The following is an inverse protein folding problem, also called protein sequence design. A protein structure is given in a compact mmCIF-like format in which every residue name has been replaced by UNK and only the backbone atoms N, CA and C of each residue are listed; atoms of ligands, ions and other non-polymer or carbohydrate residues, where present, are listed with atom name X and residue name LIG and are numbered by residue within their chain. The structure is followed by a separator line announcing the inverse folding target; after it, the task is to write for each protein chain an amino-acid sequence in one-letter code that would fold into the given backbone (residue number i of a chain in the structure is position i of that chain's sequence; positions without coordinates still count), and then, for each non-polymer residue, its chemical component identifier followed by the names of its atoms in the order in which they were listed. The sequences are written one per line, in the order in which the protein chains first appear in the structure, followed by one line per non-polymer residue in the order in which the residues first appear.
data_IF_580146039190
#
_entry.id   IF_580146039190
#
_cell.length_a   1.000
_cell.length_b   1.000
_cell.length_c   1.000
_cell.angle_alpha   90.00
_cell.angle_beta   90.00
_cell.angle_gamma   90.00
#
_symmetry.space_group_name_H-M   'P 1'
#
loop_
_entity.id
_entity.type
_entity.pdbx_description
1 polymer ?
#
# COMPACT_ATOMS: atom_id res chain seq x y z
N UNK A 1 36.42 -35.40 16.74
CA UNK A 1 35.35 -35.53 16.70
C UNK A 1 35.06 -33.39 16.48
N UNK A 2 34.34 -32.87 15.08
CA UNK A 2 33.98 -31.75 15.33
C UNK A 2 32.71 -31.63 15.57
N UNK A 3 32.19 -30.91 16.42
CA UNK A 3 30.39 -30.41 16.22
C UNK A 3 29.90 -30.09 15.22
N UNK A 4 28.95 -30.67 14.51
CA UNK A 4 28.13 -29.88 13.63
C UNK A 4 27.86 -28.57 14.00
N UNK A 5 28.22 -27.70 13.50
CA UNK A 5 27.08 -25.90 13.68
C UNK A 5 25.65 -26.48 13.89
N UNK A 6 25.16 -26.05 15.27
CA UNK A 6 23.91 -25.61 15.27
C UNK A 6 23.23 -25.19 14.20
N UNK A 7 22.07 -25.83 13.39
CA UNK A 7 21.32 -24.92 12.77
C UNK A 7 20.61 -23.87 13.45
N UNK A 8 20.65 -22.39 13.37
CA UNK A 8 20.17 -21.69 13.89
C UNK A 8 18.77 -22.32 12.78
N UNK A 9 17.98 -22.32 13.67
CA UNK A 9 16.49 -23.15 13.42
C UNK A 9 15.92 -21.56 12.48
N UNK A 10 15.81 -21.29 11.18
CA UNK A 10 15.55 -19.91 10.75
C UNK A 10 14.04 -20.29 11.08
N UNK A 11 13.63 -19.16 11.91
CA UNK A 11 12.27 -18.56 11.97
C UNK A 11 11.95 -18.05 10.69
N UNK A 12 10.44 -18.65 10.80
CA UNK A 12 9.90 -18.20 9.75
C UNK A 12 9.55 -16.91 9.70
N UNK A 13 9.74 -16.38 8.42
CA UNK A 13 9.64 -14.85 8.05
C UNK A 13 8.72 -14.32 7.57
N UNK A 14 7.59 -13.77 8.17
CA UNK A 14 6.38 -12.90 7.77
C UNK A 14 6.77 -11.83 6.69
N UNK A 15 6.88 -11.45 5.65
CA UNK A 15 7.14 -10.03 5.11
C UNK A 15 5.95 -9.45 5.03
N UNK A 16 5.60 -8.18 4.99
CA UNK A 16 4.22 -7.50 4.55
C UNK A 16 4.80 -6.26 3.78
N UNK A 17 4.41 -5.81 2.83
CA UNK A 17 4.88 -4.78 1.72
C UNK A 17 4.04 -3.81 1.76
N UNK A 18 4.23 -2.45 2.00
CA UNK A 18 3.06 -1.69 0.91
C UNK A 18 3.50 -1.86 -0.84
N UNK A 19 2.60 -1.53 -1.61
CA UNK A 19 2.49 -1.52 -2.86
C UNK A 19 3.81 -0.71 -3.48
N UNK A 20 3.01 0.48 -3.81
CA UNK A 20 3.96 1.70 -4.44
C UNK A 20 5.08 2.31 -3.69
N UNK A 21 5.92 2.89 -4.08
CA UNK A 21 7.62 2.89 -3.99
C UNK A 21 7.73 1.62 -2.88
N UNK A 22 7.43 0.76 -2.58
CA UNK A 22 7.81 -0.48 -1.97
C UNK A 22 7.94 -2.08 -3.30
N UNK A 23 6.74 -2.67 -3.76
CA UNK A 23 7.12 -3.20 -4.50
C UNK A 23 6.64 -2.52 -5.83
N UNK A 24 6.64 -1.47 -6.23
CA UNK A 24 6.87 -1.12 -7.62
C UNK A 24 7.23 0.22 -7.37
N UNK A 25 8.10 0.32 -8.76
CA UNK A 25 9.27 1.48 -8.47
C UNK A 25 8.37 2.72 -8.52
N UNK A 26 7.14 2.83 -9.09
CA UNK A 26 5.77 3.64 -9.74
C UNK A 26 4.47 3.94 -9.11
N UNK A 27 3.99 4.69 -9.11
CA UNK A 27 2.93 5.31 -8.37
C UNK A 27 1.44 4.43 -9.53
N UNK A 28 0.79 3.31 -9.41
CA UNK A 28 0.28 2.93 -10.02
C UNK A 28 -1.72 3.47 -10.27
N UNK A 29 -1.50 4.37 -9.25
CA UNK A 29 -3.10 5.27 -9.28
C UNK A 29 -3.21 5.82 -10.75
N UNK A 30 -2.03 6.47 -11.29
CA UNK A 30 -1.73 6.81 -12.51
C UNK A 30 -1.86 6.07 -13.98
N UNK A 31 -1.74 4.67 -13.49
CA UNK A 31 -2.01 3.92 -14.92
C UNK A 31 -3.83 3.58 -14.92
N UNK A 32 -3.79 3.42 -13.75
CA UNK A 32 -5.89 2.78 -13.55
C UNK A 32 -6.62 4.34 -13.92
N UNK A 33 -6.17 5.60 -14.22
CA UNK A 33 -6.85 6.83 -14.43
C UNK A 33 -6.49 6.54 -15.74
N UNK A 34 -5.57 6.40 -16.34
CA UNK A 34 -5.43 6.00 -18.05
C UNK A 34 -6.47 5.49 -18.64
N UNK A 35 -6.81 3.81 -18.43
CA UNK A 35 -7.74 3.01 -18.64
C UNK A 35 -9.14 3.86 -18.58
N UNK A 36 -9.10 4.52 -17.32
CA UNK A 36 -10.58 5.35 -17.47
C UNK A 36 -10.85 6.34 -18.56
N UNK A 37 -9.66 7.04 -18.79
CA UNK A 37 -9.51 8.05 -20.26
C UNK A 37 -10.01 7.35 -21.28
N UNK A 38 -9.08 6.65 -21.58
CA UNK A 38 -9.06 5.84 -23.11
C UNK A 38 -10.46 5.50 -23.20
N UNK A 39 -11.00 4.70 -22.22
CA UNK A 39 -12.88 4.55 -21.97
C UNK A 39 -13.61 5.73 -22.45
N UNK A 40 -13.33 6.85 -21.84
CA UNK A 40 -14.13 8.15 -21.36
C UNK A 40 -13.77 9.13 -22.94
N UNK A 41 -12.96 8.69 -23.89
CA UNK A 41 -12.05 9.13 -24.96
C UNK A 41 -13.51 10.37 -25.57
N UNK A 42 -14.70 9.88 -25.58
CA UNK A 42 -15.56 11.09 -25.92
C UNK A 42 -16.54 12.00 -25.19
N UNK A 43 -15.74 12.08 -23.60
CA UNK A 43 -15.85 12.84 -22.90
C UNK A 43 -15.44 13.94 -22.81
N UNK A 44 -15.46 15.21 -22.42
CA UNK A 44 -14.65 16.39 -21.78
C UNK A 44 -14.26 16.28 -20.35
N UNK A 45 -13.11 15.99 -20.00
CA UNK A 45 -12.94 15.77 -18.71
C UNK A 45 -11.66 17.00 -18.42
N UNK A 46 -11.07 17.38 -17.40
CA UNK A 46 -10.25 17.95 -17.12
C UNK A 46 -9.37 17.47 -17.25
N UNK A 47 -8.05 17.33 -17.50
CA UNK A 47 -6.49 17.21 -17.45
C UNK A 47 -6.29 16.62 -15.25
N UNK A 48 -5.46 15.49 -15.68
CA UNK A 48 -5.05 14.95 -14.12
C UNK A 48 -4.55 15.95 -13.42
N UNK A 49 -3.96 17.19 -13.27
CA UNK A 49 -3.18 18.14 -12.52
C UNK A 49 -4.58 18.77 -11.66
N UNK A 50 -5.44 18.59 -12.16
CA UNK A 50 -7.22 19.59 -11.48
C UNK A 50 -7.45 18.52 -10.28
N UNK A 51 -7.28 17.31 -10.70
CA UNK A 51 -7.99 16.50 -9.36
C UNK A 51 -6.77 16.34 -7.89
N UNK A 52 -5.24 16.07 -8.99
CA UNK A 52 -4.08 16.46 -7.71
C UNK A 52 -4.44 17.40 -7.01
N UNK A 53 -4.09 18.36 -7.60
CA UNK A 53 -3.95 20.10 -7.16
C UNK A 53 -5.36 20.38 -6.34
N UNK A 54 -6.48 19.60 -6.49
CA UNK A 54 -7.98 19.88 -5.45
C UNK A 54 -7.51 18.75 -4.41
N UNK A 55 -6.96 17.54 -4.60
CA UNK A 55 -6.41 17.27 -3.65
C UNK A 55 -5.51 17.32 -2.46
N UNK A 56 -4.05 17.84 -3.22
CA UNK A 56 -3.15 18.67 -2.53
C UNK A 56 -3.73 20.25 -2.04
N UNK A 57 -4.58 21.30 -2.39
CA UNK A 57 -5.28 21.73 -1.66
C UNK A 57 -6.38 21.72 -0.58
N UNK A 58 -6.74 20.59 -0.68
CA UNK A 58 -7.77 20.62 0.66
C UNK A 58 -6.99 20.02 1.82
N UNK A 59 -5.62 18.90 1.80
CA UNK A 59 -4.04 18.30 2.30
C UNK A 59 -3.88 19.84 3.31
N UNK A 60 -3.74 20.61 2.76
CA UNK A 60 -2.97 22.06 2.58
C UNK A 60 -3.97 23.11 3.55
N UNK A 61 -5.27 23.40 3.14
CA UNK A 61 -6.29 23.58 3.95
C UNK A 61 -6.52 22.84 5.19
N UNK A 62 -6.70 21.54 5.16
CA UNK A 62 -7.11 20.98 6.47
C UNK A 62 -5.42 20.97 7.74
N UNK A 63 -4.16 20.77 7.12
CA UNK A 63 -3.03 21.17 7.67
C UNK A 63 -3.17 22.73 8.23
N UNK A 64 -3.23 23.80 7.94
CA UNK A 64 -3.66 24.89 7.95
C UNK A 64 -4.81 25.05 9.42
N UNK A 65 -5.55 24.14 9.36
CA UNK A 65 -6.27 24.26 10.72
C UNK A 65 -6.05 23.48 11.88
N UNK A 66 -5.28 22.11 11.81
CA UNK A 66 -5.20 21.34 12.41
C UNK A 66 -4.34 21.34 13.26
N UNK A 67 -4.62 20.97 14.60
CA UNK A 67 -4.39 21.42 15.70
C UNK A 67 -3.93 19.74 16.34
N UNK A 68 -2.42 19.51 17.30
CA UNK A 68 -1.97 20.44 17.07
C UNK A 68 -0.50 20.68 15.44
N UNK A 69 -0.15 22.08 15.85
CA UNK A 69 0.58 21.97 14.41
C UNK A 69 1.60 20.83 14.11
N UNK A 70 2.41 21.21 12.94
CA UNK A 70 3.09 20.26 12.72
C UNK A 70 4.93 20.13 13.77
N UNK A 71 5.34 21.44 14.09
CA UNK A 71 6.50 22.03 14.76
C UNK A 71 5.94 21.53 16.08
N UNK A 72 4.75 21.21 16.50
CA UNK A 72 4.36 21.49 17.71
C UNK A 72 3.90 19.96 18.39
N UNK A 73 3.82 19.07 17.34
CA UNK A 73 3.32 17.27 17.44
C UNK A 73 4.90 16.77 17.79
N UNK A 74 4.55 16.38 19.09
CA UNK A 74 6.28 15.85 19.73
C UNK A 74 5.60 14.28 20.20
N UNK A 75 4.65 14.49 20.62
CA UNK A 75 3.94 12.90 20.50
C UNK A 75 3.40 11.84 19.79
N UNK A 76 4.05 10.48 19.51
CA UNK A 76 3.58 9.75 18.43
C UNK A 76 2.06 9.66 18.39
N UNK A 77 1.44 9.33 19.22
CA UNK A 77 0.07 9.75 19.30
C UNK A 77 -0.83 10.99 18.52
N UNK A 78 0.46 12.04 18.58
CA UNK A 78 -0.55 12.92 17.43
C UNK A 78 -0.03 13.14 16.23
N UNK A 79 0.77 12.15 16.04
CA UNK A 79 1.24 12.18 14.50
C UNK A 79 0.05 10.88 13.91
N UNK A 80 -0.26 10.05 15.37
CA UNK A 80 -1.33 9.34 14.85
C UNK A 80 -2.74 9.71 14.42
N UNK A 81 -3.39 10.68 15.28
CA UNK A 81 -4.38 11.22 14.90
C UNK A 81 -4.31 12.30 14.31
N UNK A 82 -3.03 13.23 13.66
CA UNK A 82 -2.87 13.53 12.40
C UNK A 82 -3.28 12.58 10.93
N UNK A 83 -2.93 11.71 10.90
CA UNK A 83 -2.43 10.75 10.02
C UNK A 83 -3.95 9.88 9.63
N UNK A 84 -4.99 10.19 11.07
CA UNK A 84 -6.17 9.46 11.08
C UNK A 84 -7.45 10.53 10.70
N UNK A 85 -7.18 11.61 10.89
CA UNK A 85 -7.75 13.17 10.31
C UNK A 85 -7.86 13.06 8.97
N UNK A 86 -6.89 12.59 8.27
CA UNK A 86 -6.90 12.88 6.45
C UNK A 86 -7.97 12.00 5.98
N UNK A 87 -8.67 10.96 7.09
CA UNK A 87 -9.67 10.21 6.16
C UNK A 87 -10.80 10.72 5.42
N UNK A 88 -11.00 12.19 5.95
CA UNK A 88 -12.14 12.63 5.23
C UNK A 88 -12.43 13.47 3.97
N UNK A 89 -10.75 13.56 3.92
CA UNK A 89 -9.75 14.47 2.65
C UNK A 89 -9.72 13.49 1.84
N UNK A 90 -9.31 12.38 2.04
CA UNK A 90 -9.01 11.06 1.38
C UNK A 90 -10.56 10.38 0.46
N UNK A 91 -11.46 10.64 1.18
CA UNK A 91 -12.84 9.93 0.65
C UNK A 91 -13.29 10.94 0.06
N UNK A 92 -13.50 12.40 -0.01
CA UNK A 92 -13.77 13.32 -0.36
C UNK A 92 -13.26 13.45 -2.13
N UNK A 93 -12.10 12.65 -2.01
CA UNK A 93 -11.00 12.70 -3.20
C UNK A 93 -11.82 11.70 -4.34
N UNK A 94 -11.51 10.51 -4.06
CA UNK A 94 -12.17 9.74 -4.48
C UNK A 94 -13.29 9.95 -5.23
N UNK A 95 -14.49 11.03 -5.49
CA UNK A 95 -15.19 10.90 -6.15
C UNK A 95 -15.04 11.68 -7.27
N UNK A 96 -14.45 11.75 -7.83
CA UNK A 96 -13.77 12.39 -9.37
C UNK A 96 -12.73 11.75 -10.21
N UNK A 97 -12.96 11.36 -11.56
CA UNK A 97 -12.48 10.33 -12.47
C UNK A 97 -10.82 11.33 -13.20
N UNK A 98 -9.62 10.17 -13.25
CA UNK A 98 -8.43 10.21 -12.92
C UNK A 98 -7.55 10.54 -14.10
N UNK A 99 -6.31 10.93 -14.24
CA UNK A 99 -5.42 10.77 -15.18
C UNK A 99 -3.63 10.47 -15.01
N UNK A 100 -2.73 10.55 -16.07
CA UNK A 100 -1.65 10.43 -16.32
C UNK A 100 -1.10 9.34 -16.39
N UNK A 101 0.88 9.00 -16.90
CA UNK A 101 1.36 8.28 -17.61
C UNK A 101 2.55 7.67 -16.84
N UNK A 102 2.55 6.47 -16.13
CA UNK A 102 3.95 5.53 -15.54
C UNK A 102 3.77 4.37 -16.06
N UNK A 103 4.75 3.77 -16.60
CA UNK A 103 4.95 2.39 -16.54
C UNK A 103 5.00 1.66 -15.22
N UNK A 104 4.58 0.90 -14.92
CA UNK A 104 4.71 -0.03 -13.30
C UNK A 104 6.05 -0.43 -13.40
N UNK A 105 6.76 -0.97 -13.01
CA UNK A 105 7.43 -1.66 -12.75
C UNK A 105 8.14 -2.37 -11.55
N UNK A 106 8.46 -3.61 -11.12
CA UNK A 106 8.83 -3.88 -10.16
C UNK A 106 10.40 -3.55 -9.42
N UNK A 107 10.39 -3.30 -8.18
CA UNK A 107 11.95 -3.04 -7.28
C UNK A 107 12.44 -4.36 -7.72
N UNK A 108 13.93 -4.45 -8.27
CA UNK A 108 14.82 -5.15 -7.89
C UNK A 108 15.22 -5.72 -7.22
N UNK A 109 15.36 -7.23 -7.32
CA UNK A 109 15.43 -8.31 -5.94
C UNK A 109 14.38 -8.67 -5.31
N UNK A 110 13.19 -7.96 -5.97
CA UNK A 110 11.93 -8.86 -5.29
C UNK A 110 11.58 -10.03 -5.66
N UNK A 111 11.67 -10.87 -6.71
CA UNK A 111 11.70 -11.96 -7.24
C UNK A 111 12.63 -13.13 -6.43
N UNK A 112 14.08 -12.65 -6.09
CA UNK A 112 15.26 -13.25 -5.72
C UNK A 112 14.28 -13.59 -4.40
N UNK A 113 14.04 -11.92 -3.30
CA UNK A 113 13.63 -12.04 -1.77
C UNK A 113 12.81 -13.23 -1.82
N UNK A 114 11.30 -12.77 -2.76
CA UNK A 114 9.89 -13.73 -2.64
C UNK A 114 10.73 -15.35 -2.59
N UNK A 115 11.29 -15.60 -3.65
CA UNK A 115 11.44 -17.06 -4.21
C UNK A 115 12.70 -17.64 -2.97
N UNK A 116 13.84 -16.76 -2.03
CA UNK A 116 14.34 -17.08 -0.73
C UNK A 116 13.53 -17.53 0.47
N UNK A 117 12.21 -16.27 0.49
CA UNK A 117 11.15 -16.47 1.43
C UNK A 117 10.19 -17.68 1.26
N UNK A 118 9.84 -18.11 0.00
CA UNK A 118 9.71 -19.50 0.09
C UNK A 118 10.11 -20.58 0.28
N UNK A 119 11.24 -20.70 -0.05
CA UNK A 119 12.34 -22.07 -0.07
C UNK A 119 12.21 -21.93 1.32
N UNK A 120 12.24 -21.02 2.32
CA UNK A 120 12.09 -21.12 3.91
C UNK A 120 10.89 -20.97 4.56
N UNK A 121 10.04 -21.72 3.97
CA UNK A 121 8.71 -21.39 4.51
C UNK A 121 8.07 -20.27 5.27
N UNK A 122 8.67 -19.21 4.54
CA UNK A 122 7.83 -18.12 5.02
C UNK A 122 6.47 -17.46 3.92
N UNK A 123 6.23 -16.17 4.23
CA UNK A 123 4.58 -16.03 3.97
C UNK A 123 4.79 -14.33 3.98
N UNK A 124 4.53 -13.91 1.79
CA UNK A 124 4.69 -12.65 1.62
C UNK A 124 3.18 -12.07 1.09
N UNK A 125 2.79 -10.73 2.14
CA UNK A 125 1.42 -10.06 1.43
C UNK A 125 1.97 -8.56 1.14
N UNK A 126 0.98 -8.24 0.63
CA UNK A 126 0.95 -6.34 0.04
C UNK A 126 -0.43 -6.38 0.50
N UNK A 127 0.35 -4.99 1.38
CA UNK A 127 -1.00 -4.48 2.40
C UNK A 127 -0.88 -2.22 1.45
N UNK A 128 -1.91 -2.17 1.29
CA UNK A 128 -1.85 -1.04 -0.05
C UNK A 128 -3.24 -0.35 0.33
N UNK A 129 -3.30 1.13 0.34
CA UNK A 129 -4.13 2.51 0.03
C UNK A 129 -4.63 2.39 -1.15
N UNK A 130 -3.58 1.91 -1.64
CA UNK A 130 -4.13 2.02 -3.57
C UNK A 130 -5.48 1.13 -3.71
N UNK A 131 -5.50 1.66 -4.83
CA UNK A 131 -6.56 0.96 -5.78
C UNK A 131 -6.90 -0.07 -6.67
N UNK A 132 -7.83 -0.96 -6.56
CA UNK A 132 -7.71 -2.46 -7.41
C UNK A 132 -6.61 -3.27 -7.07
N UNK A 133 -7.33 -3.75 -5.19
CA UNK A 133 -6.51 -5.57 -5.73
C UNK A 133 -6.40 -6.10 -6.37
N UNK A 134 -7.64 -6.52 -7.57
CA UNK A 134 -7.34 -7.07 -8.71
C UNK A 134 -6.34 -6.46 -9.74
N UNK A 135 -6.03 -5.24 -9.81
CA UNK A 135 -5.12 -4.67 -10.63
C UNK A 135 -3.51 -5.11 -10.08
N UNK A 136 -3.41 -5.31 -8.51
CA UNK A 136 -2.23 -5.55 -8.17
C UNK A 136 -1.98 -6.91 -8.36
N UNK A 137 -3.20 -7.79 -8.34
CA UNK A 137 -3.30 -9.98 -8.87
C UNK A 137 -2.67 -9.86 -9.90
N UNK A 138 -3.53 -8.96 -11.07
CA UNK A 138 -3.67 -9.06 -12.01
C UNK A 138 -1.67 -8.75 -12.87
N UNK A 139 -1.74 -7.52 -12.05
CA UNK A 139 -0.33 -7.15 -12.84
C UNK A 139 1.37 -8.14 -11.73
N UNK A 140 1.04 -8.76 -10.68
CA UNK A 140 1.73 -9.65 -10.17
C UNK A 140 1.71 -10.81 -11.19
N UNK A 141 0.86 -11.61 -11.31
CA UNK A 141 0.46 -12.65 -12.27
C UNK A 141 0.92 -12.62 -13.76
N UNK A 142 1.10 -11.56 -14.12
CA UNK A 142 1.32 -10.87 -15.77
C UNK A 142 3.15 -11.08 -15.65
N UNK A 143 3.31 -10.54 -14.16
CA UNK A 143 5.00 -9.96 -15.11
C UNK A 143 5.84 -11.15 -14.27
N UNK A 144 5.25 -11.91 -13.53
CA UNK A 144 5.70 -12.84 -12.79
C UNK A 144 6.03 -13.70 -13.88
N UNK A 145 4.58 -14.08 -14.80
CA UNK A 145 4.43 -15.25 -15.78
C UNK A 145 5.74 -15.08 -16.91
N UNK A 146 5.02 -13.72 -17.29
CA UNK A 146 6.75 -13.15 -18.22
C UNK A 146 8.12 -13.86 -18.16
N UNK A 147 8.42 -13.46 -16.44
CA UNK A 147 9.89 -13.58 -16.08
C UNK A 147 10.15 -15.43 -15.94
N UNK A 148 9.00 -16.19 -16.54
CA UNK A 148 9.03 -17.83 -16.10
C UNK A 148 8.83 -18.08 -14.57
N UNK A 149 8.46 -17.23 -13.64
CA UNK A 149 8.45 -17.22 -12.14
C UNK A 149 7.15 -18.21 -11.77
N UNK A 150 7.59 -19.79 -10.82
CA UNK A 150 6.16 -20.15 -10.81
C UNK A 150 6.03 -20.01 -8.80
N UNK A 151 6.67 -19.05 -8.00
CA UNK A 151 6.83 -19.25 -7.06
C UNK A 151 5.70 -18.37 -5.99
N UNK A 152 5.36 -18.40 -5.07
CA UNK A 152 4.46 -18.68 -4.42
C UNK A 152 3.47 -17.52 -4.33
N UNK A 153 1.97 -17.09 -3.99
CA UNK A 153 1.02 -16.29 -4.02
C UNK A 153 1.81 -15.46 -2.84
N UNK A 154 1.74 -14.21 -3.54
CA UNK A 154 1.83 -12.78 -2.78
C UNK A 154 0.35 -12.73 -2.14
N UNK A 155 0.06 -12.44 -0.87
CA UNK A 155 -1.31 -12.36 -0.59
C UNK A 155 -1.66 -10.53 -0.79
N UNK A 156 -2.23 -10.00 -1.61
CA UNK A 156 -3.09 -8.75 -1.40
C UNK A 156 -4.36 -8.23 -1.44
N UNK A 157 -3.88 -7.34 -0.23
CA UNK A 157 -4.84 -6.72 0.50
C UNK A 157 -4.58 -5.37 0.42
N UNK A 158 -5.67 -5.03 -0.59
CA UNK A 158 -5.82 -3.09 -1.34
C UNK A 158 -7.95 -2.92 -1.33
N UNK A 159 -7.74 -1.74 -1.88
CA UNK A 159 -8.71 -1.43 -2.44
C UNK A 159 -9.68 -2.10 -3.76
N UNK A 160 -10.57 -2.11 -3.34
CA UNK A 160 -11.44 -3.10 -4.45
C UNK A 160 -11.98 -1.74 -5.24
N UNK A 161 -12.05 -1.90 -6.92
CA UNK A 161 -12.76 -1.03 -7.93
C UNK A 161 -14.20 -1.75 -8.05
N UNK A 162 -15.57 -0.96 -7.63
CA UNK A 162 -16.77 -1.36 -8.09
C UNK A 162 -17.70 -1.29 -8.78
N UNK A 163 -18.24 -1.65 -10.08
CA UNK A 163 -19.05 -1.01 -10.95
C UNK A 163 -20.47 -0.47 -9.95
N UNK A 164 -20.78 0.36 -9.96
CA UNK A 164 -21.95 0.90 -9.91
C UNK A 164 -23.48 1.18 -10.46
N UNK A 165 -22.97 -0.16 -11.26
CA UNK A 165 -24.45 -0.73 -12.28
C UNK A 165 -24.28 1.00 -13.42
N UNK A 166 -24.37 1.61 -13.14
CA UNK A 166 -24.62 3.26 -14.40
C UNK A 166 -23.52 3.32 -15.05
N UNK A 167 -22.47 2.15 -15.22
CA UNK A 167 -21.36 2.09 -16.52
C UNK A 167 -19.80 3.13 -15.85
N UNK A 168 -19.98 3.42 -14.58
CA UNK A 168 -18.87 4.26 -13.67
C UNK A 168 -18.57 3.11 -13.18
N UNK A 169 -16.66 3.29 -13.01
CA UNK A 169 -15.84 1.86 -11.85
C UNK A 169 -16.02 3.94 -10.98
N UNK A 170 -16.01 3.53 -9.67
CA UNK A 170 -15.77 4.27 -8.70
C UNK A 170 -15.80 3.23 -7.49
N UNK A 171 -15.78 3.41 -6.02
CA UNK A 171 -15.94 2.88 -5.26
C UNK A 171 -17.00 2.94 -4.29
N UNK A 172 -17.41 2.13 -3.40
CA UNK A 172 -18.94 2.05 -2.61
C UNK A 172 -18.31 3.16 -1.65
N UNK A 173 -19.08 3.63 -0.76
CA UNK A 173 -18.41 4.35 0.11
C UNK A 173 -20.28 4.03 1.13
N UNK A 174 -19.83 3.05 2.40
CA UNK A 174 -20.69 2.90 3.19
C UNK A 174 -20.28 3.59 4.18
N UNK A 175 -20.65 4.02 5.24
CA UNK A 175 -20.48 4.26 6.39
C UNK A 175 -19.49 3.36 7.64
N UNK A 176 -19.83 1.79 7.46
CA UNK A 176 -19.36 0.69 7.86
C UNK A 176 -18.39 0.57 6.88
N UNK A 177 -17.48 0.88 5.88
CA UNK A 177 -16.64 0.79 5.17
C UNK A 177 -15.52 0.80 5.83
N UNK A 178 -15.07 -0.75 6.14
CA UNK A 178 -14.00 -1.36 6.71
C UNK A 178 -12.45 -1.06 5.46
N UNK A 179 -12.36 -0.49 5.06
CA UNK A 179 -11.18 -0.72 3.83
C UNK A 179 -9.90 -0.05 4.61
N UNK A 180 -8.92 0.27 3.25
CA UNK A 180 -7.43 0.42 3.88
C UNK A 180 -7.70 2.23 3.16
N UNK A 181 -7.59 3.25 3.84
CA UNK A 181 -7.74 4.83 3.55
C UNK A 181 -6.45 5.16 4.44
N UNK A 182 -5.73 4.81 5.08
CA UNK A 182 -4.99 5.45 6.49
C UNK A 182 -3.98 4.80 6.90
N UNK A 183 -3.03 4.83 7.20
CA UNK A 183 -1.88 4.37 7.94
C UNK A 183 -2.50 3.63 9.18
N UNK A 184 -3.33 3.68 9.77
CA UNK A 184 -4.17 2.69 11.49
C UNK A 184 -4.96 1.85 10.85
N UNK A 185 -5.60 2.23 9.34
CA UNK A 185 -6.32 1.19 8.36
C UNK A 185 -5.20 -0.07 8.25
N UNK A 186 -3.97 0.68 7.25
CA UNK A 186 -3.42 -0.66 6.73
C UNK A 186 -2.79 -2.18 8.16
N UNK A 187 -2.45 -0.84 9.44
CA UNK A 187 -2.16 -1.11 10.82
C UNK A 187 -2.77 -2.60 11.17
N UNK A 188 -4.49 -2.15 10.97
CA UNK A 188 -5.30 -3.08 11.41
C UNK A 188 -5.51 -4.15 10.41
N UNK A 189 -5.43 -3.80 9.12
CA UNK A 189 -5.57 -5.33 7.91
C UNK A 189 -3.81 -6.34 8.35
N UNK A 190 -3.27 -5.36 8.84
CA UNK A 190 -1.80 -6.06 9.41
C UNK A 190 -1.90 -7.02 10.52
N UNK A 191 -2.43 -6.40 11.36
CA UNK A 191 -2.95 -7.12 12.81
C UNK A 191 -3.62 -8.38 12.42
N UNK A 192 -4.49 -8.32 11.75
CA UNK A 192 -5.83 -9.09 11.52
C UNK A 192 -4.56 -10.62 10.29
N UNK A 193 -3.60 -9.94 9.46
CA UNK A 193 -3.22 -10.81 8.69
C UNK A 193 -1.82 -11.95 10.21
N UNK A 194 -1.41 -11.12 10.69
CA UNK A 194 -0.36 -11.23 11.57
C UNK A 194 -1.18 -12.43 12.76
N UNK A 195 -2.72 -12.06 13.16
CA UNK A 195 -3.15 -12.90 13.63
C UNK A 195 -3.21 -14.34 13.18
N UNK A 196 -3.96 -14.78 11.80
CA UNK A 196 -4.15 -15.45 10.63
C UNK A 196 -2.51 -16.41 11.04
N UNK A 197 -1.69 -15.40 10.62
CA UNK A 197 -0.77 -16.51 10.19
C UNK A 197 -0.11 -17.00 11.86
N UNK A 198 -0.08 -16.36 12.92
CA UNK A 198 0.31 -16.80 14.60
C UNK A 198 -0.51 -17.77 15.06
N UNK A 199 -0.89 -19.08 14.32
CA UNK A 199 -1.53 -20.03 14.35
C UNK A 199 -0.39 -20.93 15.42
N UNK A 200 0.02 -20.48 15.99
CA UNK A 200 1.31 -21.40 17.06
C UNK A 200 2.17 -21.71 16.19
N UNK A 201 3.35 -21.44 15.28
CA UNK A 201 3.50 -21.46 14.27
C UNK A 201 5.01 -20.71 14.68
N UNK A 202 5.03 -19.85 15.16
CA UNK A 202 6.16 -19.08 15.51
C UNK A 202 6.32 -18.15 14.17
N UNK A 203 7.30 -16.71 14.23
CA UNK A 203 8.01 -16.16 13.09
C UNK A 203 8.48 -15.00 13.36
N UNK A 204 8.68 -14.83 12.64
CA UNK A 204 8.82 -12.90 12.66
C UNK A 204 8.31 -12.12 11.87
N UNK A 205 7.32 -11.40 12.01
CA UNK A 205 6.45 -10.11 11.07
C UNK A 205 7.53 -8.83 10.72
N UNK A 206 7.25 -8.84 9.83
CA UNK A 206 8.84 -7.57 9.13
C UNK A 206 7.66 -6.75 7.84
N UNK A 207 7.94 -5.57 8.09
CA UNK A 207 6.89 -4.73 7.39
C UNK A 207 7.98 -3.85 6.78
N UNK A 208 7.34 -3.55 5.48
CA UNK A 208 8.33 -2.90 4.35
C UNK A 208 7.61 -1.77 4.02
N UNK A 209 7.81 -0.24 4.27
CA UNK A 209 7.24 0.77 3.38
C UNK A 209 8.22 1.90 3.39
N UNK A 210 7.82 2.97 2.98
CA UNK A 210 7.73 4.09 1.78
C UNK A 210 7.43 5.41 2.81
N UNK A 211 6.13 5.36 2.93
CA UNK A 211 5.18 6.71 3.34
C UNK A 211 5.20 6.49 4.60
N UNK A 212 4.55 8.02 5.04
CA UNK A 212 3.96 8.11 6.61
C UNK A 212 2.53 7.60 6.55
N UNK A 213 2.19 7.09 5.20
CA UNK A 213 1.09 6.17 5.43
C UNK A 213 1.09 4.69 6.49
N UNK A 214 2.75 4.38 6.44
CA UNK A 214 3.32 2.86 6.51
C UNK A 214 3.80 3.08 8.14
N UNK A 215 3.58 4.52 8.59
CA UNK A 215 3.91 4.87 9.91
C UNK A 215 3.93 3.71 10.86
N UNK A 216 2.42 3.44 11.02
CA UNK A 216 1.66 2.74 11.95
C UNK A 216 2.15 1.37 11.86
N UNK A 217 2.26 0.79 10.82
CA UNK A 217 2.54 -0.79 10.48
C UNK A 217 4.16 -1.01 10.56
N UNK A 218 4.90 0.34 10.27
CA UNK A 218 6.62 -0.39 10.42
C UNK A 218 6.57 -0.17 12.24
N UNK A 219 6.21 0.39 13.40
CA UNK A 219 6.07 0.49 14.23
C UNK A 219 4.97 -0.82 15.12
N UNK A 220 4.06 -1.12 14.03
CA UNK A 220 3.73 -2.79 14.81
C UNK A 220 4.31 -4.33 14.45
N UNK A 221 5.44 -4.01 14.01
CA UNK A 221 5.51 -5.55 13.33
C UNK A 221 6.87 -5.55 14.51
N UNK A 222 7.87 -6.87 14.19
CA UNK A 222 8.88 -7.18 15.31
C UNK A 222 10.08 -6.13 14.49
N UNK A 223 10.39 -5.89 13.02
CA UNK A 223 11.26 -5.56 12.19
C UNK A 223 10.38 -4.22 11.36
N UNK A 224 10.33 -3.15 11.59
CA UNK A 224 10.22 -2.47 10.03
C UNK A 224 11.14 -1.95 9.58
N UNK A 225 10.86 -1.94 8.31
CA UNK A 225 12.29 -1.49 7.06
C UNK A 225 11.47 0.02 6.66
N UNK A 226 12.06 1.07 6.87
CA UNK A 226 11.45 2.15 5.75
C UNK A 226 12.82 2.23 4.69
N UNK A 227 12.11 2.18 3.57
CA UNK A 227 12.76 2.14 2.21
C UNK A 227 12.40 3.44 1.46
N UNK A 228 13.62 4.18 1.32
CA UNK A 228 13.37 5.90 0.83
C UNK A 228 14.01 5.84 -0.86
N UNK A 229 13.23 6.28 -1.73
CA UNK A 229 13.64 6.60 -3.00
C UNK A 229 14.43 8.13 -3.23
N UNK A 230 13.42 9.07 -2.53
CA UNK A 230 13.87 10.32 -2.29
C UNK A 230 13.87 11.04 -0.89
N UNK A 231 13.46 12.04 -0.45
CA UNK A 231 13.83 12.63 1.25
C UNK A 231 12.02 12.52 1.64
N UNK A 232 11.86 12.33 2.57
CA UNK A 232 10.11 12.81 3.15
C UNK A 232 9.85 14.30 3.02
N UNK A 233 10.11 15.04 1.68
CA UNK A 233 9.36 16.11 1.96
C UNK A 233 8.82 15.90 0.58
N UNK A 234 6.94 16.36 0.61
CA UNK A 234 6.30 17.12 1.03
C UNK A 234 4.98 16.79 1.04
N UNK A 235 4.41 16.73 1.97
CA UNK A 235 2.76 16.73 2.34
C UNK A 235 2.20 18.34 2.60
#
# INVERSE_FOLDING_TARGET
MASAPSSLSCQAVRLHLNWDGTISLTGTLATVALIGYAKNSHKAMPPWSHFLETYMSNIVAHTALYEPRKEDRRALQEEFSWLESLTAIERATIAKDFSTRQETQLISGLKELLQRLHETGGYASSISVNWSGEFIRAFLRTTMAAEGWKSPSVAVYANEIISGGNGKMGRHFADDDRRIWTAGDKKRVLAETVKVQDQGVGGKNVYVGDSVTDLDCLLFVDIGICIRGESMDDG
#
